data_IF_657016880837
#
_entry.id   IF_657016880837
#
_cell.length_a   1.000
_cell.length_b   1.000
_cell.length_c   1.000
_cell.angle_alpha   90.00
_cell.angle_beta   90.00
_cell.angle_gamma   90.00
#
_symmetry.space_group_name_H-M   'P 1'
#
loop_
_entity.id
_entity.type
_entity.pdbx_description
1 polymer ?
#
# COMPACT_ATOMS: atom_id res chain seq x y z
N UNK A 1 0.88 -4.62 -15.76
CA UNK A 1 -0.26 -4.58 -16.75
C UNK A 1 -0.53 -2.95 -16.46
N UNK A 2 -1.02 -2.09 -17.55
CA UNK A 2 -1.62 -1.04 -17.17
C UNK A 2 -2.78 -0.75 -16.46
N UNK A 3 -2.83 0.47 -15.62
CA UNK A 3 -3.70 0.63 -15.02
C UNK A 3 -4.75 1.49 -15.53
N UNK A 4 -5.99 1.64 -15.76
CA UNK A 4 -7.21 2.06 -16.06
C UNK A 4 -7.15 3.60 -15.41
N UNK A 5 -7.90 4.48 -16.16
CA UNK A 5 -7.70 6.03 -15.79
C UNK A 5 -8.86 6.11 -14.28
N UNK A 6 -9.96 4.99 -14.19
CA UNK A 6 -10.24 4.71 -13.12
C UNK A 6 -9.35 4.55 -12.04
N UNK A 7 -9.01 3.29 -11.99
CA UNK A 7 -7.72 3.09 -11.04
C UNK A 7 -6.63 4.10 -11.01
N UNK A 8 -6.29 4.83 -11.90
CA UNK A 8 -5.13 5.94 -11.75
C UNK A 8 -6.06 6.45 -10.63
N UNK A 9 -7.30 6.82 -10.96
CA UNK A 9 -8.11 8.16 -9.68
C UNK A 9 -8.37 7.46 -8.50
N UNK A 10 -8.26 5.98 -8.17
CA UNK A 10 -8.30 5.70 -6.61
C UNK A 10 -7.40 5.56 -6.32
N UNK A 11 -6.01 4.85 -6.91
CA UNK A 11 -4.74 4.64 -6.40
C UNK A 11 -4.33 6.45 -5.94
N UNK A 12 -4.75 7.43 -6.50
CA UNK A 12 -4.17 8.74 -5.98
C UNK A 12 -5.10 9.04 -4.43
N UNK A 13 -6.00 8.87 -4.84
CA UNK A 13 -7.01 8.95 -3.11
C UNK A 13 -6.74 7.80 -2.25
N UNK A 14 -6.23 7.02 -2.38
CA UNK A 14 -5.98 5.32 -1.77
C UNK A 14 -4.32 6.49 -0.64
N UNK A 15 -3.27 6.60 -2.02
CA UNK A 15 -2.58 7.22 -1.78
C UNK A 15 -2.48 8.50 -0.75
N UNK A 16 -3.19 9.03 -0.92
CA UNK A 16 -3.10 10.50 0.11
C UNK A 16 -3.48 9.97 1.60
N UNK A 17 -4.63 9.19 1.39
CA UNK A 17 -5.72 8.64 2.54
C UNK A 17 -4.62 7.74 3.79
N UNK A 18 -3.79 7.74 2.95
CA UNK A 18 -2.69 6.51 3.64
C UNK A 18 -1.39 7.34 3.76
N UNK A 19 -1.08 8.11 3.06
CA UNK A 19 0.21 8.85 3.56
C UNK A 19 -0.42 10.02 4.75
N UNK A 20 -1.33 10.75 4.94
CA UNK A 20 -1.42 11.48 5.78
C UNK A 20 -2.13 10.57 7.10
N UNK A 21 -2.54 9.14 7.24
CA UNK A 21 -2.40 8.48 8.16
C UNK A 21 -1.38 8.24 8.75
N UNK A 22 -0.46 7.57 8.21
CA UNK A 22 0.92 7.37 7.97
C UNK A 22 1.68 8.47 8.87
N UNK A 23 1.87 9.71 8.08
CA UNK A 23 2.11 10.92 8.70
C UNK A 23 1.72 11.21 10.00
N UNK A 24 0.58 10.75 10.50
CA UNK A 24 0.28 11.11 12.09
C UNK A 24 0.07 10.23 13.03
N UNK A 25 1.17 9.17 12.79
CA UNK A 25 1.23 8.30 13.35
C UNK A 25 2.85 8.37 14.24
N UNK A 26 3.91 7.68 14.60
CA UNK A 26 4.89 7.66 15.36
C UNK A 26 6.30 7.80 13.89
N UNK A 27 7.09 8.43 14.13
CA UNK A 27 7.94 8.44 13.73
C UNK A 27 9.18 7.47 14.22
N UNK A 28 9.79 6.48 13.43
CA UNK A 28 10.29 5.15 12.72
C UNK A 28 9.23 4.29 13.26
N UNK A 29 7.99 3.87 12.51
CA UNK A 29 7.11 3.34 13.19
C UNK A 29 7.74 1.42 13.18
N UNK A 30 6.92 1.14 13.51
CA UNK A 30 7.31 -0.85 13.70
C UNK A 30 6.64 -1.29 12.76
N UNK A 31 7.08 -2.58 12.23
CA UNK A 31 5.55 -3.08 11.10
C UNK A 31 4.39 -3.19 11.75
N UNK A 32 4.34 -3.75 12.98
CA UNK A 32 2.72 -3.46 13.72
C UNK A 32 2.16 -2.32 13.64
N UNK A 33 2.81 -1.18 13.48
CA UNK A 33 2.40 -0.25 13.90
C UNK A 33 1.78 0.29 12.50
N UNK A 34 2.69 0.46 11.39
CA UNK A 34 1.81 0.34 10.02
C UNK A 34 0.90 -0.47 9.42
N UNK A 35 0.57 -1.89 9.93
CA UNK A 35 -0.20 -2.85 9.39
C UNK A 35 -1.82 -2.67 10.79
N UNK A 36 -1.21 -1.64 11.48
CA UNK A 36 -2.31 -1.16 12.50
C UNK A 36 -2.93 -0.14 11.82
N UNK A 37 -2.36 1.28 11.56
CA UNK A 37 -2.91 2.19 10.70
C UNK A 37 -3.57 2.11 9.13
N UNK A 38 -2.65 0.92 8.78
CA UNK A 38 -3.58 0.17 7.45
C UNK A 38 -5.23 -0.59 7.97
N UNK A 39 -5.27 -1.01 8.98
CA UNK A 39 -6.10 -1.94 9.45
C UNK A 39 -7.35 -0.76 9.66
N UNK A 40 -6.78 0.62 10.87
CA UNK A 40 -7.87 0.92 11.18
C UNK A 40 -8.44 1.94 10.02
N UNK A 41 -7.60 2.06 8.83
CA UNK A 41 -8.24 2.92 7.31
C UNK A 41 -9.20 1.25 6.75
N UNK A 42 -9.46 0.26 7.13
CA UNK A 42 -10.32 -0.41 6.54
C UNK A 42 -9.65 -1.20 5.69
N UNK A 43 -8.40 -1.15 5.78
CA UNK A 43 -7.67 -2.28 4.71
C UNK A 43 -8.01 -3.82 5.19
N UNK A 44 -8.47 -5.09 5.21
CA UNK A 44 -8.37 -6.13 5.58
C UNK A 44 -7.46 -6.77 5.77
N UNK A 45 -6.91 -7.57 6.18
CA UNK A 45 -5.77 -8.29 6.68
C UNK A 45 -5.26 -9.24 5.75
N UNK A 46 -5.82 -9.69 5.19
CA UNK A 46 -5.72 -10.67 3.33
C UNK A 46 -5.32 -9.73 2.91
N UNK A 47 -5.74 -8.47 2.42
CA UNK A 47 -4.91 -7.65 1.23
C UNK A 47 -4.14 -6.65 1.49
N UNK A 48 -2.91 -6.99 3.12
CA UNK A 48 -2.34 -6.36 3.01
C UNK A 48 -1.02 -7.28 3.69
N UNK A 49 -0.36 -7.18 2.37
CA UNK A 49 0.79 -8.13 2.16
C UNK A 49 1.85 -7.21 3.42
N UNK A 50 2.46 -8.48 4.68
CA UNK A 50 2.93 -7.56 5.70
C UNK A 50 3.66 -6.37 5.61
N UNK A 51 3.27 -5.25 6.59
CA UNK A 51 4.57 -4.62 7.06
C UNK A 51 5.24 -5.12 7.45
N UNK A 52 6.66 -4.59 7.12
CA UNK A 52 8.05 -5.34 7.66
C UNK A 52 9.32 -4.54 7.40
N UNK A 53 10.30 -4.57 8.08
CA UNK A 53 11.74 -3.38 7.89
C UNK A 53 12.00 -3.87 6.88
N UNK A 54 12.80 -3.00 6.47
CA UNK A 54 13.18 -2.82 4.99
C UNK A 54 14.20 -1.24 4.64
N UNK A 55 15.32 -1.35 4.31
CA UNK A 55 16.66 -0.49 4.18
C UNK A 55 15.46 1.02 4.19
N UNK A 56 15.91 1.55 5.30
CA UNK A 56 15.46 3.32 4.60
C UNK A 56 13.74 2.78 5.44
N UNK A 57 12.99 2.10 6.22
CA UNK A 57 11.75 1.94 6.99
C UNK A 57 10.92 0.46 7.37
N UNK A 58 9.82 1.30 6.75
CA UNK A 58 8.96 -0.11 6.83
C UNK A 58 7.84 0.21 5.99
N UNK A 59 8.45 -1.11 4.72
CA UNK A 59 7.59 -1.40 3.62
C UNK A 59 6.27 -2.18 3.72
N UNK A 60 5.42 -1.95 2.80
CA UNK A 60 4.12 -3.09 2.36
C UNK A 60 3.46 -2.84 1.23
N UNK A 61 2.85 -3.95 1.09
CA UNK A 61 1.92 -3.74 -0.37
C UNK A 61 0.68 -3.94 0.11
N UNK A 62 -0.26 -3.40 -0.61
CA UNK A 62 -1.54 -3.34 -0.66
C UNK A 62 -2.14 -3.93 -1.84
N UNK A 63 -3.24 -5.25 -2.05
CA UNK A 63 -3.98 -5.65 -2.96
C UNK A 63 -5.45 -5.02 -2.66
N UNK A 64 -5.27 -4.14 -3.92
CA UNK A 64 -6.44 -3.12 -3.83
C UNK A 64 -7.80 -3.89 -5.25
N UNK A 65 -7.48 -4.94 -5.66
CA UNK A 65 -8.36 -5.34 -6.81
C UNK A 65 -9.89 -5.85 -6.02
N UNK A 66 -10.53 -5.28 -7.00
CA UNK A 66 -11.92 -4.94 -6.50
C UNK A 66 -12.81 -5.74 -7.80
N UNK A 67 -13.55 -6.50 -8.01
CA UNK A 67 -14.36 -6.68 -9.21
C UNK A 67 -13.70 -6.85 -10.76
N UNK A 68 -12.42 -7.69 -10.67
CA UNK A 68 -11.25 -7.61 -11.63
C UNK A 68 -11.11 -6.69 -12.05
N UNK A 69 -10.58 -5.53 -11.14
CA UNK A 69 -9.35 -4.84 -10.87
C UNK A 69 -8.36 -5.52 -11.29
N UNK A 70 -7.24 -4.45 -11.25
CA UNK A 70 -5.47 -5.11 -11.05
C UNK A 70 -4.85 -3.95 -10.25
N UNK A 71 -5.84 -3.24 -9.69
CA UNK A 71 -4.51 -2.01 -8.97
C UNK A 71 -3.58 -2.64 -7.13
N UNK A 72 -2.51 -2.74 -7.53
CA UNK A 72 -2.02 -2.83 -6.21
C UNK A 72 -1.01 -1.66 -5.60
N UNK A 73 -0.99 -1.26 -4.80
CA UNK A 73 -0.11 -0.30 -4.02
C UNK A 73 1.17 -0.94 -3.33
N UNK A 74 2.35 -0.45 -3.77
CA UNK A 74 3.56 -0.40 -3.23
C UNK A 74 4.16 0.48 -2.39
N UNK A 75 4.65 0.30 -1.01
CA UNK A 75 5.01 1.36 -0.26
C UNK A 75 5.70 1.50 0.70
N UNK A 76 6.54 2.25 1.07
CA UNK A 76 7.80 2.78 1.92
C UNK A 76 7.52 3.88 3.04
N UNK A 77 7.19 3.63 3.80
CA UNK A 77 7.47 4.45 5.30
C UNK A 77 7.80 4.91 6.37
N UNK A 78 8.94 5.89 6.66
CA UNK A 78 10.08 6.28 7.87
C UNK A 78 8.78 6.51 9.19
N UNK A 79 7.45 7.03 8.48
CA UNK A 79 6.32 7.36 9.48
C UNK A 79 6.66 9.44 8.96
N UNK A 80 7.76 9.96 8.73
CA UNK A 80 7.89 11.43 8.78
C UNK A 80 7.69 11.14 7.12
N UNK A 81 8.28 10.36 6.08
CA UNK A 81 8.02 10.39 4.94
C UNK A 81 7.25 9.30 4.31
N UNK A 82 6.78 9.32 3.35
CA UNK A 82 5.76 7.73 2.77
C UNK A 82 6.11 7.94 1.18
N UNK A 83 6.36 6.90 0.25
CA UNK A 83 6.66 6.42 -0.92
C UNK A 83 5.19 5.78 -1.02
N UNK A 84 4.56 5.85 -2.04
CA UNK A 84 3.63 4.89 -2.48
C UNK A 84 3.11 4.93 -4.05
N UNK A 85 3.16 4.08 -4.74
CA UNK A 85 3.60 3.86 -6.27
C UNK A 85 2.47 2.51 -6.62
N UNK A 86 1.78 3.27 -7.32
CA UNK A 86 0.51 2.07 -7.79
C UNK A 86 1.03 1.33 -9.15
N UNK A 87 0.38 0.16 -9.17
CA UNK A 87 0.80 -0.97 -10.23
C UNK A 87 -0.04 -1.50 -10.84
N UNK A 88 -0.36 -1.83 -11.82
CA UNK A 88 -1.75 -3.17 -12.19
C UNK A 88 -0.32 -4.60 -12.00
N UNK A 89 -1.38 -5.07 -11.60
CA UNK A 89 -0.65 -7.13 -11.76
C UNK A 89 -1.87 -7.92 -11.90
N UNK A 90 -1.88 -9.05 -12.86
CA UNK A 90 -2.42 -9.66 -13.16
C UNK A 90 -3.46 -10.82 -12.30
N UNK A 91 -4.59 -10.92 -12.11
CA UNK A 91 -5.46 -11.47 -11.08
C UNK A 91 -4.95 -12.88 -10.21
N UNK A 92 -3.97 -13.22 -11.19
CA UNK A 92 -3.44 -14.78 -10.95
C UNK A 92 -1.99 -15.00 -10.26
N UNK A 93 -1.58 -13.18 -10.65
CA UNK A 93 0.05 -12.80 -9.81
C UNK A 93 -0.53 -12.22 -7.93
N UNK A 94 -0.21 -12.67 -7.32
CA UNK A 94 0.27 -12.13 -6.15
C UNK A 94 0.89 -10.55 -6.26
N UNK A 95 0.51 -9.23 -5.54
CA UNK A 95 0.81 -8.01 -5.44
C UNK A 95 2.56 -8.23 -5.59
N UNK A 96 3.13 -9.02 -4.78
CA UNK A 96 4.23 -8.71 -4.24
C UNK A 96 5.59 -9.41 -5.01
N UNK A 97 4.97 -10.49 -6.19
CA UNK A 97 5.35 -11.02 -7.34
C UNK A 97 5.63 -10.28 -8.30
N UNK A 98 5.06 -9.07 -8.42
CA UNK A 98 4.95 -7.77 -9.73
C UNK A 98 6.09 -7.36 -9.59
N UNK A 99 7.14 -7.92 -10.77
CA UNK A 99 7.97 -6.72 -10.85
C UNK A 99 8.50 -5.56 -11.24
N UNK A 100 8.77 -4.63 -10.60
CA UNK A 100 8.01 -3.22 -10.77
C UNK A 100 9.73 -2.61 -11.08
#
# INVERSE_FOLDING_TARGET
MELSPVEKCEARRHTSRITKALAAGSADPAPQDVAAVLRKLGYIEERIDGPQRARGGVEFTLDLRVMGGSLCLSGTTTGTKTTIEPYGADVEVACTQVRR
#
